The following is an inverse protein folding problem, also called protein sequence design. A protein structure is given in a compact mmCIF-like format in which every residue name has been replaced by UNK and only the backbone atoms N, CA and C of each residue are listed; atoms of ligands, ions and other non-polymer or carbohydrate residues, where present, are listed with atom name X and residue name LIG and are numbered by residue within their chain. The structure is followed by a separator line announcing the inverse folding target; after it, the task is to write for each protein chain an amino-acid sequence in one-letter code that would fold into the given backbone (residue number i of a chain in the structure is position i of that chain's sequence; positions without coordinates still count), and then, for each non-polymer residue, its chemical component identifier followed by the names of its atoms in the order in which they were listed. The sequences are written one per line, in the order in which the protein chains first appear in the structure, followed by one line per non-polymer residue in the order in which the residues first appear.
data_IF_649623835229
#
_entry.id   IF_649623835229
#
_cell.length_a   1.000
_cell.length_b   1.000
_cell.length_c   1.000
_cell.angle_alpha   90.00
_cell.angle_beta   90.00
_cell.angle_gamma   90.00
#
_symmetry.space_group_name_H-M   'P 1'
#
loop_
_entity.id
_entity.type
_entity.pdbx_description
1 polymer ?
#
# COMPACT_ATOMS: atom_id res chain seq x y z
N UNK A 1 13.61 13.87 -7.40
CA UNK A 1 13.40 12.48 -6.78
C UNK A 1 11.70 12.24 -7.34
N UNK A 2 10.75 12.84 -7.03
CA UNK A 2 9.33 12.95 -8.17
C UNK A 2 9.27 12.68 -9.17
N UNK A 3 10.19 12.93 -9.98
CA UNK A 3 10.56 12.90 -11.09
C UNK A 3 10.87 11.71 -11.79
N UNK A 4 11.38 10.55 -11.04
CA UNK A 4 11.16 9.34 -11.77
C UNK A 4 10.23 8.69 -12.13
N UNK A 5 9.20 9.00 -11.06
CA UNK A 5 7.78 7.92 -10.91
C UNK A 5 6.74 8.04 -12.45
N UNK A 6 6.60 9.21 -12.58
CA UNK A 6 5.77 9.67 -13.99
C UNK A 6 6.47 9.18 -15.12
N UNK A 7 7.79 9.17 -15.84
CA UNK A 7 8.35 8.41 -16.35
C UNK A 7 8.51 7.35 -16.35
N UNK A 8 8.49 6.30 -15.37
CA UNK A 8 8.68 4.95 -14.93
C UNK A 8 7.93 4.21 -15.35
N UNK A 9 6.59 4.71 -15.17
CA UNK A 9 5.00 4.59 -15.69
C UNK A 9 4.49 4.98 -16.94
N UNK A 10 5.28 5.59 -17.48
CA UNK A 10 5.03 5.98 -18.93
C UNK A 10 5.77 5.12 -19.97
N UNK A 11 7.00 4.81 -19.94
CA UNK A 11 7.63 4.01 -20.27
C UNK A 11 7.32 2.36 -20.10
N UNK A 12 7.01 1.97 -18.61
CA UNK A 12 6.36 0.73 -18.84
C UNK A 12 5.10 0.43 -19.63
N UNK A 13 3.99 1.36 -19.20
CA UNK A 13 3.08 1.32 -20.06
C UNK A 13 3.06 1.24 -21.82
N UNK A 14 3.88 1.89 -22.28
CA UNK A 14 4.57 2.09 -23.29
C UNK A 14 4.77 0.98 -24.06
N UNK A 15 6.09 0.38 -23.55
CA UNK A 15 6.79 -0.89 -23.58
C UNK A 15 5.99 -2.09 -23.49
N UNK A 16 5.85 -1.93 -21.85
CA UNK A 16 4.59 -3.53 -21.94
C UNK A 16 3.66 -3.75 -22.31
N UNK A 17 2.87 -2.72 -22.27
CA UNK A 17 1.85 -2.27 -22.73
C UNK A 17 0.81 -3.10 -21.11
N UNK A 18 -0.53 -2.67 -21.12
CA UNK A 18 -1.40 -3.19 -20.22
C UNK A 18 -2.05 -4.29 -20.56
N UNK A 19 -2.56 -5.79 -19.35
CA UNK A 19 -2.87 -6.92 -19.26
C UNK A 19 -4.79 -6.53 -20.05
N UNK A 20 -4.65 -7.35 -21.21
CA UNK A 20 -5.86 -7.23 -21.91
C UNK A 20 -7.31 -7.08 -20.47
N UNK A 21 -8.23 -6.23 -21.16
CA UNK A 21 -9.21 -5.67 -19.96
C UNK A 21 -8.91 -4.63 -18.30
N UNK A 22 -7.37 -4.37 -18.71
CA UNK A 22 -6.76 -3.44 -17.40
C UNK A 22 -6.89 -1.73 -18.32
N UNK A 23 -7.17 -1.07 -17.78
CA UNK A 23 -7.32 0.40 -18.36
C UNK A 23 -5.95 0.89 -18.20
N UNK A 24 -5.41 1.14 -16.78
CA UNK A 24 -4.06 1.65 -16.32
C UNK A 24 -3.81 0.79 -15.25
N UNK A 25 -2.31 0.87 -15.53
CA UNK A 25 -1.39 0.37 -14.17
C UNK A 25 -2.28 1.13 -13.06
N UNK A 26 -1.46 0.45 -11.93
CA UNK A 26 -2.19 1.12 -10.15
C UNK A 26 -0.73 0.34 -9.58
N UNK A 27 -0.33 1.89 -8.78
CA UNK A 27 0.98 1.39 -7.72
C UNK A 27 0.16 0.69 -6.52
N UNK A 28 0.82 -0.87 -6.44
CA UNK A 28 0.48 -1.76 -5.21
C UNK A 28 1.41 -0.95 -4.28
N UNK A 29 1.75 -1.37 -3.39
CA UNK A 29 2.48 -1.11 -1.98
C UNK A 29 2.05 -2.05 -0.40
N UNK A 30 2.46 -2.70 0.24
CA UNK A 30 2.47 -3.37 0.91
C UNK A 30 2.74 -2.38 2.10
N UNK A 31 1.87 -2.02 3.42
CA UNK A 31 1.79 -1.25 4.72
C UNK A 31 1.45 -2.44 5.28
N UNK A 32 2.38 -2.05 7.11
CA UNK A 32 2.11 -2.79 7.99
C UNK A 32 1.23 -2.41 8.59
N UNK A 33 0.60 -3.33 9.62
CA UNK A 33 -0.89 -3.16 10.45
C UNK A 33 -0.89 -3.15 11.74
N UNK A 34 -1.73 -3.75 12.53
CA UNK A 34 -1.35 -4.19 13.89
C UNK A 34 -1.96 -5.56 13.40
N UNK A 35 -2.36 -6.23 12.99
CA UNK A 35 -2.65 -7.80 12.44
C UNK A 35 -1.61 -8.18 11.66
N UNK A 36 -0.71 -7.80 11.04
CA UNK A 36 0.44 -7.83 9.74
C UNK A 36 0.55 -7.22 8.80
N UNK A 37 -0.09 -7.54 7.40
CA UNK A 37 0.33 -6.31 6.36
C UNK A 37 -0.75 -6.25 5.62
N UNK A 38 -1.53 -5.43 5.17
CA UNK A 38 -2.23 -4.87 3.94
C UNK A 38 -1.78 -4.36 2.30
N UNK A 39 -2.20 -4.92 1.41
CA UNK A 39 -1.57 -4.04 0.09
C UNK A 39 -2.85 -2.78 0.15
N UNK A 40 -2.16 -1.57 -0.47
CA UNK A 40 -2.91 -0.73 -0.85
C UNK A 40 -2.66 0.00 -2.14
N UNK A 41 -3.83 -0.06 -2.91
CA UNK A 41 -3.47 0.63 -4.55
C UNK A 41 -4.84 1.30 -4.61
N UNK A 42 -4.67 2.55 -5.65
CA UNK A 42 -3.43 2.67 -6.21
C UNK A 42 -2.69 4.29 -5.12
N UNK A 43 -1.56 3.47 -4.66
CA UNK A 43 -0.60 4.49 -4.16
C UNK A 43 0.33 5.86 -5.30
N UNK A 44 -0.71 6.46 -6.67
CA UNK A 44 0.17 7.70 -6.84
C UNK A 44 0.09 7.66 -8.48
N UNK A 45 -0.32 6.46 -8.87
CA UNK A 45 -0.37 6.33 -10.16
C UNK A 45 -1.29 6.93 -11.54
N UNK A 46 -2.68 7.08 -10.40
CA UNK A 46 -3.79 7.82 -11.61
C UNK A 46 -4.19 8.28 -10.13
N UNK A 47 -4.24 9.91 -10.55
CA UNK A 47 -5.03 10.75 -9.77
C UNK A 47 -6.43 10.68 -9.86
N UNK A 48 -7.15 10.48 -11.20
CA UNK A 48 -8.38 10.87 -11.46
C UNK A 48 -8.97 9.43 -11.75
N UNK A 49 -9.24 8.35 -11.29
CA UNK A 49 -9.85 7.22 -11.71
C UNK A 49 -11.39 7.66 -12.03
N UNK A 50 -11.83 6.39 -12.92
CA UNK A 50 -13.12 6.16 -12.74
C UNK A 50 -13.67 5.10 -12.14
N UNK A 51 -15.02 5.14 -11.78
CA UNK A 51 -15.33 3.55 -10.86
C UNK A 51 -15.00 2.31 -11.69
N UNK A 52 -14.98 2.17 -12.75
CA UNK A 52 -13.90 0.72 -13.80
C UNK A 52 -12.76 0.61 -12.96
N UNK A 53 -12.15 1.76 -13.68
CA UNK A 53 -10.35 1.96 -12.95
C UNK A 53 -10.29 1.19 -11.10
N UNK A 54 -11.24 1.70 -10.62
CA UNK A 54 -11.09 1.22 -9.24
C UNK A 54 -11.39 -0.14 -8.88
N UNK A 55 -12.30 -0.70 -10.08
CA UNK A 55 -13.11 -2.09 -9.77
C UNK A 55 -11.99 -3.08 -10.70
N UNK A 56 -11.10 -2.80 -11.25
CA UNK A 56 -10.15 -2.96 -12.10
C UNK A 56 -8.81 -3.56 -11.23
N UNK A 57 -8.85 -2.37 -10.16
CA UNK A 57 -7.63 -2.27 -9.08
C UNK A 57 -8.01 -3.75 -7.94
N UNK A 58 -9.41 -3.70 -7.27
CA UNK A 58 -9.84 -4.52 -6.53
C UNK A 58 -9.55 -5.89 -7.04
N UNK A 59 -9.44 -5.99 -8.62
CA UNK A 59 -9.16 -7.39 -9.34
C UNK A 59 -7.64 -7.24 -9.01
N UNK A 60 -6.78 -6.60 -8.98
CA UNK A 60 -5.54 -6.79 -9.40
C UNK A 60 -4.98 -6.72 -7.85
N UNK A 61 -5.38 -6.05 -6.88
CA UNK A 61 -4.96 -6.29 -5.30
C UNK A 61 -5.56 -7.55 -4.91
N UNK A 62 -6.85 -8.40 -5.53
CA UNK A 62 -6.82 -9.73 -4.61
C UNK A 62 -5.95 -10.50 -5.40
N UNK A 63 -5.29 -10.88 -7.37
CA UNK A 63 -4.47 -11.42 -7.25
C UNK A 63 -3.15 -10.98 -6.74
N UNK A 64 -2.80 -10.16 -6.79
CA UNK A 64 -1.73 -9.86 -5.76
C UNK A 64 -1.49 -10.13 -3.99
N UNK A 65 -2.60 -10.09 -3.44
CA UNK A 65 -2.65 -10.35 -2.30
C UNK A 65 -2.50 -12.16 -2.16
N UNK A 66 -3.12 -12.85 -3.31
CA UNK A 66 -3.36 -14.29 -3.23
C UNK A 66 -1.80 -15.00 -3.60
N UNK A 67 -0.86 -13.78 -4.71
CA UNK A 67 0.37 -14.21 -4.94
C UNK A 67 1.54 -14.11 -4.34
N UNK A 68 1.70 -12.58 -4.12
CA UNK A 68 2.42 -12.17 -3.28
C UNK A 68 2.69 -12.38 -1.56
N UNK A 69 1.36 -12.32 -1.34
CA UNK A 69 1.42 -12.24 0.47
C UNK A 69 0.76 -13.65 0.86
N UNK A 70 0.32 -14.81 0.00
CA UNK A 70 0.05 -15.82 0.03
C UNK A 70 -1.66 -15.96 0.82
N UNK A 71 -2.32 -15.08 0.53
CA UNK A 71 -3.44 -14.94 1.17
C UNK A 71 -5.05 -15.73 0.45
N UNK A 72 -5.53 -16.57 0.55
CA UNK A 72 -5.99 -17.76 -0.38
C UNK A 72 -7.55 -16.83 -0.56
N UNK A 73 -7.95 -15.72 0.17
CA UNK A 73 -9.14 -15.27 0.08
C UNK A 73 -9.20 -14.11 0.48
N UNK A 74 -8.35 -12.92 0.16
CA UNK A 74 -8.12 -11.58 0.63
C UNK A 74 -9.15 -10.75 0.84
N UNK A 75 -9.51 -10.26 2.38
CA UNK A 75 -10.42 -9.71 2.65
C UNK A 75 -10.27 -7.89 1.34
N UNK A 76 -11.22 -7.16 0.99
CA UNK A 76 -11.20 -6.39 0.47
C UNK A 76 -11.92 -4.77 0.93
N UNK A 77 -11.27 -3.86 1.17
CA UNK A 77 -12.04 -2.68 1.68
C UNK A 77 -11.91 -1.41 0.36
N UNK A 78 -13.03 -0.53 0.25
CA UNK A 78 -12.69 0.22 -0.67
C UNK A 78 -12.75 1.77 0.48
N UNK A 79 -11.62 2.58 0.22
CA UNK A 79 -11.52 3.50 0.82
C UNK A 79 -12.40 4.48 0.65
N UNK A 80 -13.66 5.15 1.59
CA UNK A 80 -14.36 6.13 1.48
C UNK A 80 -13.95 7.15 2.81
N UNK A 81 -14.61 8.57 2.72
CA UNK A 81 -14.63 9.27 3.92
C UNK A 81 -15.68 8.95 5.55
N UNK A 82 -15.83 7.90 5.13
CA UNK A 82 -16.69 7.12 5.94
C UNK A 82 -17.48 5.49 5.69
N UNK A 83 -18.07 4.90 6.88
CA UNK A 83 -18.45 3.57 6.59
C UNK A 83 -20.02 3.82 6.10
N UNK A 84 -20.62 4.64 5.92
CA UNK A 84 -22.30 5.19 5.66
C UNK A 84 -22.64 5.08 3.94
N UNK A 85 -23.08 4.35 3.53
CA UNK A 85 -23.71 4.23 2.30
C UNK A 85 -24.02 5.75 1.03
N UNK A 86 -24.22 6.77 2.00
CA UNK A 86 -24.56 8.06 1.62
C UNK A 86 -23.43 9.29 1.67
N UNK A 87 -22.17 8.05 2.19
CA UNK A 87 -20.94 9.09 2.36
C UNK A 87 -19.90 9.19 0.92
N UNK A 88 -19.37 9.64 0.58
CA UNK A 88 -18.34 9.61 -0.31
C UNK A 88 -18.88 10.61 -1.85
N UNK A 89 -18.00 10.34 -2.41
CA UNK A 89 -18.08 10.78 -4.57
C UNK A 89 -18.65 10.03 -4.96
N UNK A 90 -19.29 10.21 -6.03
CA UNK A 90 -20.31 9.87 -7.47
C UNK A 90 -19.60 8.10 -7.05
N UNK A 91 -18.50 8.42 -8.24
CA UNK A 91 -17.18 7.55 -8.49
C UNK A 91 -17.14 5.94 -7.60
N UNK A 92 -16.90 6.67 -6.09
CA UNK A 92 -16.80 5.67 -5.21
C UNK A 92 -18.30 4.88 -4.77
N UNK A 93 -19.34 5.91 -4.17
CA UNK A 93 -20.56 5.32 -4.72
C UNK A 93 -20.76 4.52 -5.62
N UNK A 94 -20.40 4.55 -6.65
CA UNK A 94 -20.91 3.56 -7.73
C UNK A 94 -20.04 1.98 -7.70
N UNK A 95 -18.49 2.72 -7.83
CA UNK A 95 -17.45 1.57 -7.47
C UNK A 95 -18.27 0.48 -6.21
N UNK A 96 -18.79 1.14 -5.57
CA UNK A 96 -19.13 -0.01 -4.42
C UNK A 96 -20.23 -0.88 -4.70
N UNK A 97 -21.13 -0.45 -5.43
CA UNK A 97 -22.80 -1.24 -5.99
C UNK A 97 -22.16 -2.04 -6.87
N UNK A 98 -21.04 -1.75 -8.29
CA UNK A 98 -19.92 -2.59 -9.10
C UNK A 98 -19.37 -3.74 -8.81
N UNK A 99 -18.71 -3.15 -7.33
CA UNK A 99 -17.68 -4.52 -6.53
C UNK A 99 -18.83 -5.77 -5.57
N UNK A 100 -19.90 -4.91 -5.47
CA UNK A 100 -21.33 -6.17 -4.44
C UNK A 100 -21.54 -6.51 -5.47
N UNK A 101 -21.90 -6.45 -7.12
CA UNK A 101 -22.31 -7.17 -8.25
C UNK A 101 -21.08 -8.65 -8.10
N UNK A 102 -19.86 -8.39 -7.81
CA UNK A 102 -19.31 -9.39 -8.14
C UNK A 102 -19.04 -10.05 -7.16
N UNK A 103 -19.20 -9.61 -5.95
CA UNK A 103 -19.06 -10.11 -4.18
C UNK A 103 -19.01 -11.48 -4.26
N UNK A 104 -19.67 -12.42 -5.57
CA UNK A 104 -19.36 -13.86 -5.42
C UNK A 104 -18.05 -14.34 -5.78
N UNK A 105 -17.21 -13.18 -6.31
CA UNK A 105 -16.06 -13.87 -6.66
C UNK A 105 -15.16 -12.89 -6.37
N UNK A 106 -15.36 -11.74 -5.59
CA UNK A 106 -14.38 -10.63 -4.75
C UNK A 106 -15.19 -11.01 -3.11
N UNK A 107 -14.01 -11.38 -2.16
CA UNK A 107 -14.61 -10.92 -0.50
C UNK A 107 -14.56 -9.85 -0.37
N UNK A 108 -15.49 -8.86 -0.65
CA UNK A 108 -15.74 -7.58 -0.31
C UNK A 108 -16.27 -7.03 0.62
N UNK A 109 -15.17 -6.31 1.38
CA UNK A 109 -15.87 -5.83 3.29
C UNK A 109 -16.60 -4.83 2.87
N UNK A 110 -16.88 -4.22 2.05
CA UNK A 110 -17.05 -3.08 2.15
C UNK A 110 -16.20 -1.06 1.81
N UNK A 111 -17.29 -0.15 2.49
CA UNK A 111 -16.35 0.72 2.63
C UNK A 111 -15.48 0.56 3.69
N UNK A 112 -14.32 1.20 4.07
CA UNK A 112 -13.38 1.77 4.81
C UNK A 112 -13.14 2.62 4.97
N UNK A 113 -12.57 3.36 6.27
CA UNK A 113 -12.04 5.05 6.41
C UNK A 113 -10.42 4.97 6.60
N UNK A 114 -9.99 6.00 6.80
CA UNK A 114 -8.77 5.92 6.63
C UNK A 114 -7.70 5.55 7.41
N UNK A 115 -8.01 5.64 8.63
CA UNK A 115 -7.91 4.84 10.17
C UNK A 115 -7.76 3.24 10.11
N UNK A 116 -8.90 2.68 9.00
CA UNK A 116 -8.93 1.54 9.21
C UNK A 116 -7.40 0.66 8.60
N UNK A 117 -7.39 1.41 7.39
CA UNK A 117 -5.76 1.33 6.71
C UNK A 117 -4.59 0.42 7.79
N UNK A 118 -4.43 0.95 9.06
CA UNK A 118 -3.77 -0.04 9.99
C UNK A 118 -3.89 -0.98 10.45
N UNK A 119 -5.41 -0.93 10.94
CA UNK A 119 -6.04 -1.78 11.69
C UNK A 119 -5.83 -3.49 11.19
N UNK A 120 -5.67 -3.93 10.03
CA UNK A 120 -5.60 -4.62 9.06
C UNK A 120 -6.56 -5.53 9.53
N UNK A 121 -7.75 -5.32 9.07
CA UNK A 121 -9.09 -6.12 9.34
C UNK A 121 -9.51 -5.86 7.53
N UNK A 122 -8.84 -5.66 6.79
CA UNK A 122 -8.75 -5.74 5.56
C UNK A 122 -7.50 -6.00 4.88
N UNK A 123 -7.36 -6.98 4.16
CA UNK A 123 -6.35 -7.31 3.25
C UNK A 123 -5.40 -6.15 2.24
N UNK A 124 -6.53 -5.83 1.36
CA UNK A 124 -6.59 -5.11 0.24
C UNK A 124 -7.15 -3.84 0.44
N UNK A 125 -6.66 -2.92 0.50
CA UNK A 125 -7.49 -1.16 0.13
C UNK A 125 -7.46 -0.52 -0.88
N UNK A 126 -8.49 -0.65 -1.65
CA UNK A 126 -8.23 0.09 -2.92
C UNK A 126 -8.87 1.49 -2.60
N UNK A 127 -8.19 2.42 -3.47
CA UNK A 127 -8.29 4.00 -3.48
C UNK A 127 -7.88 4.01 -5.13
N UNK A 128 -8.41 5.57 -5.24
CA UNK A 128 -7.46 6.42 -6.00
C UNK A 128 -6.31 6.95 -5.62
N UNK A 129 -5.17 7.13 -6.48
CA UNK A 129 -4.18 7.33 -7.08
C UNK A 129 -3.66 8.72 -5.26
N UNK A 130 -4.85 9.59 -5.82
CA UNK A 130 -4.65 11.36 -4.93
C UNK A 130 -4.89 10.74 -3.26
N UNK A 131 -5.52 10.06 -3.15
CA UNK A 131 -6.15 9.77 -2.20
C UNK A 131 -5.17 8.59 -1.08
N UNK A 132 -4.52 7.69 -2.06
CA UNK A 132 -4.20 6.24 -1.66
C UNK A 132 -2.32 7.45 -1.21
N UNK A 133 -1.82 7.73 -2.19
CA UNK A 133 -0.53 9.06 -2.23
C UNK A 133 -0.46 9.80 -0.86
N UNK A 134 -1.28 10.47 -0.84
CA UNK A 134 -1.95 11.55 0.42
C UNK A 134 -1.87 10.30 1.22
N UNK A 135 -2.42 9.58 2.38
CA UNK A 135 -2.58 8.35 2.89
C UNK A 135 -1.43 8.13 3.57
N UNK A 136 -0.51 7.46 2.52
CA UNK A 136 0.96 6.85 2.32
C UNK A 136 1.85 8.18 3.34
N UNK A 137 1.68 9.14 2.47
CA UNK A 137 3.38 10.63 2.72
C UNK A 137 2.55 10.74 3.95
N UNK A 138 1.09 10.80 4.90
CA UNK A 138 0.47 11.46 5.90
C UNK A 138 1.26 10.49 6.95
N UNK A 139 1.10 9.24 6.59
CA UNK A 139 1.66 7.89 7.63
C UNK A 139 2.85 7.98 7.68
N UNK A 140 3.70 8.23 6.82
CA UNK A 140 5.34 8.52 6.40
C UNK A 140 5.27 9.65 8.04
N UNK A 141 5.03 10.32 7.42
CA UNK A 141 5.41 11.70 8.61
C UNK A 141 4.56 11.60 9.69
N UNK A 142 3.42 11.14 10.06
CA UNK A 142 3.35 10.87 11.45
C UNK A 142 4.59 10.05 11.79
N UNK A 143 5.09 9.01 11.27
CA UNK A 143 6.01 7.99 11.95
C UNK A 143 7.31 8.67 12.44
N UNK A 144 7.63 9.50 11.35
CA UNK A 144 9.19 10.15 11.28
C UNK A 144 8.32 11.31 13.21
N UNK A 145 7.46 11.96 12.88
CA UNK A 145 6.89 12.68 13.96
C UNK A 145 7.24 12.12 15.28
N UNK A 146 6.57 10.73 15.34
CA UNK A 146 6.60 10.00 16.99
C UNK A 146 8.02 9.89 16.88
N UNK A 147 8.87 9.35 15.77
CA UNK A 147 10.16 8.99 16.18
C UNK A 147 10.99 10.18 16.76
N UNK A 148 11.06 11.59 16.44
CA UNK A 148 11.76 12.64 16.28
C UNK A 148 11.15 12.90 18.23
N UNK A 149 10.19 13.05 18.52
CA UNK A 149 9.35 13.24 19.37
C UNK A 149 10.04 12.11 20.73
N UNK A 150 9.92 10.73 20.66
CA UNK A 150 10.21 9.67 21.14
C UNK A 150 12.06 10.01 21.51
N UNK A 151 12.48 10.36 19.99
CA UNK A 151 14.20 10.46 20.52
C UNK A 151 14.40 11.70 21.68
N UNK A 152 13.61 13.26 21.33
CA UNK A 152 13.79 14.13 22.40
C UNK A 152 13.59 13.40 23.43
N UNK A 153 12.41 12.62 23.64
CA UNK A 153 11.94 12.17 25.23
C UNK A 153 12.99 11.50 25.87
N UNK A 154 13.94 11.49 25.47
CA UNK A 154 14.93 10.18 25.87
C UNK A 154 15.95 10.88 26.03
N UNK A 155 16.49 12.19 25.48
CA UNK A 155 17.41 13.07 25.30
C UNK A 155 17.22 13.70 26.91
N UNK A 156 15.85 14.09 27.36
CA UNK A 156 15.36 15.01 27.99
C UNK A 156 16.24 15.07 29.70
N UNK A 157 16.31 14.27 29.77
CA UNK A 157 17.30 13.97 31.24
C UNK A 157 18.49 12.72 31.33
N UNK A 158 18.96 13.01 32.47
CA UNK A 158 20.06 11.59 32.27
C UNK A 158 19.23 10.46 33.07
N UNK A 159 17.95 10.72 33.60
CA UNK A 159 17.09 9.56 33.89
C UNK A 159 16.61 8.74 32.65
N UNK A 160 16.22 9.34 31.91
CA UNK A 160 15.28 9.16 30.54
C UNK A 160 16.42 8.52 29.67
N UNK A 161 17.69 8.61 29.66
CA UNK A 161 18.88 7.93 28.87
C UNK A 161 19.32 6.61 29.31
N UNK A 162 19.46 6.45 30.82
CA UNK A 162 19.02 5.46 31.68
C UNK A 162 18.01 4.52 30.81
N UNK A 163 16.93 4.93 30.79
CA UNK A 163 15.43 4.35 30.79
C UNK A 163 15.77 3.99 29.70
N UNK A 164 16.12 4.69 28.46
CA UNK A 164 16.46 4.05 26.75
C UNK A 164 17.69 3.09 26.75
N UNK A 165 18.68 2.81 27.77
CA UNK A 165 19.38 1.62 27.98
C UNK A 165 18.89 0.68 28.44
N UNK A 166 17.84 1.06 28.74
CA UNK A 166 17.72 -0.41 29.51
C UNK A 166 16.32 -0.85 28.42
N UNK A 167 15.38 0.26 28.29
CA UNK A 167 14.32 -0.34 26.84
C UNK A 167 14.72 -0.62 25.30
N UNK A 168 16.19 -0.68 25.24
CA UNK A 168 16.60 -0.53 24.05
C UNK A 168 16.21 -1.77 23.08
N UNK A 169 16.39 -2.84 23.75
CA UNK A 169 15.57 -4.19 23.40
C UNK A 169 14.06 -4.38 22.29
N UNK A 170 13.71 -3.55 23.47
CA UNK A 170 11.92 -3.39 23.24
C UNK A 170 11.82 -2.59 22.00
N UNK A 171 11.99 -1.05 22.01
CA UNK A 171 12.60 -0.14 20.87
C UNK A 171 13.06 -0.60 19.80
N UNK A 172 14.11 -1.57 20.11
CA UNK A 172 14.60 -2.17 18.31
C UNK A 172 13.59 -2.95 17.87
N UNK A 173 13.00 -3.92 18.70
CA UNK A 173 12.17 -4.81 18.45
C UNK A 173 10.77 -3.65 17.50
N UNK A 174 10.30 -2.80 18.30
CA UNK A 174 9.17 -1.85 17.38
C UNK A 174 9.96 -1.32 16.60
N UNK A 175 10.97 -0.66 15.95
CA UNK A 175 11.78 -0.17 14.79
C UNK A 175 11.89 -1.29 14.04
N UNK A 176 12.32 -2.70 14.27
CA UNK A 176 12.13 -3.46 13.03
C UNK A 176 10.82 -4.26 12.72
N UNK A 177 9.70 -3.79 13.15
CA UNK A 177 8.71 -4.06 12.81
C UNK A 177 7.54 -2.86 12.09
N UNK A 178 8.20 -1.73 12.17
CA UNK A 178 7.62 -0.56 11.28
C UNK A 178 8.38 -0.19 10.32
N UNK A 179 9.75 -0.58 10.26
CA UNK A 179 10.82 -0.33 9.06
C UNK A 179 10.25 0.05 8.24
N UNK A 180 10.35 1.10 7.07
CA UNK A 180 9.70 1.19 5.79
C UNK A 180 10.67 0.12 4.62
N UNK A 181 11.44 0.00 4.93
CA UNK A 181 12.72 -0.03 3.92
C UNK A 181 12.47 -1.43 3.89
N UNK A 182 11.64 -2.67 4.54
CA UNK A 182 10.81 -3.79 4.65
C UNK A 182 9.77 -4.11 3.78
N UNK A 183 9.12 -3.01 3.80
CA UNK A 183 7.53 -3.19 2.78
C UNK A 183 8.57 -2.02 1.19
N UNK A 184 9.68 -1.90 0.98
CA UNK A 184 10.36 -1.41 0.21
C UNK A 184 9.86 -2.48 -1.55
N UNK A 185 9.18 -1.73 -2.13
CA UNK A 185 9.00 -2.00 -3.92
C UNK A 185 7.64 -2.26 -3.94
N UNK A 186 7.26 -0.85 -4.33
CA UNK A 186 6.03 -0.82 -4.98
C UNK A 186 5.59 -1.63 -6.65
N UNK A 187 5.20 -2.31 -6.21
CA UNK A 187 4.83 -3.07 -7.74
C UNK A 187 3.36 -2.12 -8.93
N UNK A 188 4.04 -1.78 -9.88
CA UNK A 188 2.90 -1.41 -11.05
C UNK A 188 2.33 -2.69 -11.74
N UNK A 189 1.28 -2.59 -11.10
CA UNK A 189 0.10 -3.94 -11.49
C UNK A 189 -0.69 -3.66 -12.64
N UNK A 190 -1.01 -4.58 -13.30
CA UNK A 190 -2.18 -4.32 -14.62
C UNK A 190 -1.22 -4.51 -15.82
N UNK A 191 0.49 -4.82 -15.68
CA UNK A 191 0.91 -4.58 -16.90
C UNK A 191 1.32 -5.84 -17.44
N UNK A 192 1.99 -6.74 -19.20
CA UNK A 192 1.96 -7.35 -19.68
C UNK A 192 3.93 -7.70 -18.93
N UNK A 193 4.35 -7.47 -17.58
CA UNK A 193 5.72 -7.45 -17.57
C UNK A 193 5.54 -6.78 -15.65
N UNK A 194 7.03 -7.17 -14.75
CA UNK A 194 6.79 -7.13 -13.99
C UNK A 194 7.85 -6.10 -13.58
N UNK A 195 7.33 -4.81 -13.06
CA UNK A 195 7.71 -3.37 -12.58
C UNK A 195 7.69 -3.57 -11.10
N UNK A 196 9.06 -3.21 -10.42
CA UNK A 196 8.90 -2.78 -8.92
C UNK A 196 9.72 -1.38 -9.00
N UNK A 197 8.97 -0.54 -8.40
CA UNK A 197 9.75 0.49 -8.20
C UNK A 197 9.97 0.43 -6.68
N UNK A 198 11.34 0.84 -6.60
CA UNK A 198 11.97 0.90 -5.08
C UNK A 198 12.07 2.65 -5.00
N UNK A 199 12.12 3.00 -3.41
CA UNK A 199 12.06 4.24 -2.96
C UNK A 199 13.33 5.09 -3.24
N UNK A 200 13.58 5.81 -3.75
CA UNK A 200 14.80 6.93 -4.46
C UNK A 200 15.47 6.74 -2.83
N UNK A 201 15.03 7.37 -2.05
CA UNK A 201 15.58 7.54 -1.07
C UNK A 201 16.41 6.46 0.09
N UNK A 202 16.34 4.80 -0.54
CA UNK A 202 16.49 3.84 0.28
C UNK A 202 17.97 3.41 0.46
N UNK A 203 18.63 2.57 1.18
CA UNK A 203 19.71 2.30 1.24
C UNK A 203 19.69 0.68 0.90
N UNK A 204 20.94 -0.18 0.66
CA UNK A 204 21.07 -1.45 0.31
C UNK A 204 20.27 -2.17 0.69
N UNK A 205 19.53 -2.33 2.12
CA UNK A 205 18.46 -3.43 2.58
C UNK A 205 17.20 -3.34 2.07
N UNK A 206 16.87 -1.94 1.89
CA UNK A 206 15.42 -1.68 1.17
C UNK A 206 15.58 -1.79 0.25
N UNK A 207 16.60 -1.61 -0.91
CA UNK A 207 16.81 -2.04 -2.46
C UNK A 207 16.77 -3.23 -2.76
N UNK A 208 17.34 -4.46 -2.00
CA UNK A 208 17.60 -5.91 -1.25
C UNK A 208 15.86 -6.37 -1.34
N UNK A 209 14.98 -5.91 -1.01
CA UNK A 209 13.84 -6.33 -0.47
C UNK A 209 12.71 -5.45 -1.60
N UNK A 210 13.19 -4.69 -2.33
CA UNK A 210 12.28 -4.53 -3.87
C UNK A 210 12.82 -5.38 -4.85
N UNK A 211 13.77 -6.06 -4.71
CA UNK A 211 14.79 -7.05 -5.43
C UNK A 211 13.82 -8.25 -5.45
N UNK A 212 13.48 -8.30 -3.63
CA UNK A 212 12.64 -9.60 -3.30
C UNK A 212 11.21 -10.07 -3.55
N UNK A 213 11.00 -8.70 -3.73
CA UNK A 213 9.48 -8.38 -4.20
C UNK A 213 9.46 -9.08 -5.80
N UNK A 214 10.40 -8.28 -6.34
CA UNK A 214 10.71 -8.82 -8.02
C UNK A 214 10.78 -10.43 -8.53
N UNK A 215 11.70 -10.72 -7.05
CA UNK A 215 11.76 -12.51 -7.24
C UNK A 215 10.70 -13.13 -7.14
N UNK A 216 9.43 -12.52 -6.10
CA UNK A 216 8.49 -13.30 -5.66
C UNK A 216 7.60 -13.34 -6.71
N UNK A 217 7.14 -12.22 -7.34
CA UNK A 217 6.22 -11.92 -8.61
C UNK A 217 6.81 -13.35 -9.72
N UNK A 218 7.82 -13.47 -10.30
CA UNK A 218 8.78 -14.23 -11.35
C UNK A 218 8.08 -15.72 -10.63
N UNK A 219 8.63 -15.70 -9.02
CA UNK A 219 8.53 -17.41 -8.91
C UNK A 219 6.76 -17.90 -8.64
N UNK A 220 6.10 -17.07 -8.57
CA UNK A 220 4.67 -16.98 -8.25
C UNK A 220 3.38 -17.23 -9.23
N UNK A 221 4.68 -16.56 -10.39
CA UNK A 221 3.69 -16.51 -12.06
C UNK A 221 2.89 -15.51 -12.02
N UNK A 222 3.08 -14.35 -11.18
CA UNK A 222 2.27 -13.15 -11.69
C UNK A 222 2.44 -12.58 -12.90
#
# INVERSE_FOLDING_TARGET
ESICSPTLMAISKFVLKTIKGIDRPAIAGILPTMKGQTVVLDLGANVDCTNVNLVQFALMGDVFSKTVIGIKRPVLGLLNVGSEHIKGNSIVKQTFEDLKKISSKLNFYGFIEGNDINKGDVDVVVTDGFSGNIALKTAEGVAELIFTFLKNAYKSSIISRIGYLLSKPAINRFKTRIDPRKYNGAVLLGLNGIVVKSHGGTDAFGFCNAISVAVSLIENSY
#
